data_IF_979166309514
#
_entry.id   IF_979166309514
#
_cell.length_a   1.000
_cell.length_b   1.000
_cell.length_c   1.000
_cell.angle_alpha   90.00
_cell.angle_beta   90.00
_cell.angle_gamma   90.00
#
_symmetry.space_group_name_H-M   'P 1'
#
loop_
_entity.id
_entity.type
_entity.pdbx_description
1 polymer ?
#
# COMPACT_ATOMS: atom_id res chain seq x y z
N UNK A 1 -71.16 24.46 -6.63
CA UNK A 1 -69.26 24.66 -6.54
C UNK A 1 -69.63 24.99 -5.08
N UNK A 2 -68.55 24.07 -4.47
CA UNK A 2 -67.39 23.35 -4.60
C UNK A 2 -67.55 22.54 -3.50
N UNK A 3 -66.92 21.33 -3.90
CA UNK A 3 -67.01 20.39 -2.91
C UNK A 3 -64.92 20.82 -2.68
N UNK A 4 -64.58 20.55 -1.41
CA UNK A 4 -63.47 20.33 -0.67
C UNK A 4 -63.02 19.14 -0.28
N UNK A 5 -62.14 18.70 -0.93
CA UNK A 5 -61.62 17.41 -0.75
C UNK A 5 -60.13 17.67 0.08
N UNK A 6 -60.26 17.21 1.34
CA UNK A 6 -59.69 16.88 2.04
C UNK A 6 -58.59 16.19 2.26
N UNK A 7 -57.17 16.34 1.40
CA UNK A 7 -55.78 15.57 1.06
C UNK A 7 -55.08 15.58 2.31
N UNK A 8 -55.44 14.29 3.31
CA UNK A 8 -54.41 13.93 4.06
C UNK A 8 -53.37 13.31 3.75
N UNK A 9 -52.54 14.17 3.50
CA UNK A 9 -50.51 13.71 3.23
C UNK A 9 -50.73 12.97 3.91
N UNK A 10 -50.55 11.96 3.68
CA UNK A 10 -49.55 10.80 4.86
C UNK A 10 -47.78 11.09 4.35
N UNK A 11 -47.45 11.95 5.59
CA UNK A 11 -45.68 11.75 5.93
C UNK A 11 -45.45 10.55 6.31
N UNK A 12 -44.96 10.14 4.79
CA UNK A 12 -43.80 8.14 5.23
C UNK A 12 -42.67 9.32 6.14
N UNK A 13 -42.51 8.84 7.21
CA UNK A 13 -40.96 9.13 7.45
C UNK A 13 -40.19 8.19 6.87
N UNK A 14 -39.20 8.81 6.29
CA UNK A 14 -37.68 8.34 5.38
C UNK A 14 -37.15 8.24 6.52
N UNK A 15 -37.48 6.64 7.12
CA UNK A 15 -35.74 6.12 8.11
C UNK A 15 -35.33 5.91 6.79
N UNK A 16 -34.47 6.59 6.85
CA UNK A 16 -32.98 5.68 5.78
C UNK A 16 -32.78 4.55 6.76
N UNK A 17 -33.18 3.47 6.64
CA UNK A 17 -32.12 2.56 7.54
C UNK A 17 -30.78 2.94 6.94
N UNK A 18 -29.96 3.12 7.67
CA UNK A 18 -28.72 3.25 7.73
C UNK A 18 -28.10 2.23 8.05
N UNK A 19 -27.88 1.63 6.67
CA UNK A 19 -26.90 0.43 6.39
C UNK A 19 -25.51 0.63 7.05
N UNK A 20 -24.61 -0.63 7.54
CA UNK A 20 -23.44 -0.04 7.83
C UNK A 20 -22.17 -0.30 6.58
N UNK A 21 -21.35 0.30 6.73
CA UNK A 21 -20.48 0.43 5.52
C UNK A 21 -19.45 0.13 5.95
N UNK A 22 -18.60 -0.89 4.99
CA UNK A 22 -17.20 -1.41 5.79
C UNK A 22 -16.15 -0.45 4.67
N UNK A 23 -15.89 0.46 5.24
CA UNK A 23 -14.09 1.80 5.11
C UNK A 23 -13.38 0.64 4.71
N UNK A 24 -12.60 0.56 3.77
CA UNK A 24 -11.69 -0.14 3.24
C UNK A 24 -10.32 0.58 3.32
N UNK A 25 -9.52 0.55 3.64
CA UNK A 25 -7.73 0.69 3.63
C UNK A 25 -6.85 0.00 3.28
N UNK A 26 -6.02 -0.02 2.64
CA UNK A 26 -4.95 -0.83 1.76
C UNK A 26 -4.02 -0.41 1.18
N UNK A 27 -2.95 -0.63 1.77
CA UNK A 27 -1.53 -0.17 1.02
C UNK A 27 -0.38 -1.31 0.73
N UNK A 28 -0.47 -0.75 -0.95
CA UNK A 28 0.62 -2.08 -1.36
C UNK A 28 0.39 -3.19 -1.60
N UNK A 29 -0.89 -3.91 -1.32
CA UNK A 29 -1.32 -5.28 -1.95
C UNK A 29 -1.05 -4.87 -3.31
N UNK A 30 -0.52 -6.14 -3.55
CA UNK A 30 -0.20 -6.82 -4.94
C UNK A 30 -1.48 -6.82 -5.68
N UNK A 31 -1.18 -6.87 -7.23
CA UNK A 31 -2.51 -6.75 -8.05
C UNK A 31 -3.15 -7.47 -8.01
N UNK A 32 -2.58 -9.15 -7.89
CA UNK A 32 -3.51 -10.27 -7.27
C UNK A 32 -4.52 -10.32 -6.41
N UNK A 33 -3.39 -9.85 -5.12
CA UNK A 33 -3.90 -9.66 -3.87
C UNK A 33 -5.39 -8.57 -3.47
N UNK A 34 -5.43 -7.31 -4.39
CA UNK A 34 -5.90 -6.37 -4.66
C UNK A 34 -7.28 -6.80 -5.61
N UNK A 35 -7.45 -7.95 -6.71
CA UNK A 35 -8.22 -8.35 -7.25
C UNK A 35 -9.08 -9.56 -5.95
N UNK A 36 -8.38 -10.34 -5.57
CA UNK A 36 -8.54 -10.90 -4.53
C UNK A 36 -9.85 -10.68 -3.78
N UNK A 37 -8.81 -9.71 -3.08
CA UNK A 37 -10.24 -8.72 -2.16
C UNK A 37 -11.19 -7.97 -2.30
N UNK A 38 -11.33 -7.41 -3.72
CA UNK A 38 -12.51 -7.09 -3.95
C UNK A 38 -13.25 -8.18 -5.04
N UNK A 39 -13.89 -8.82 -4.93
CA UNK A 39 -13.90 -10.49 -5.51
C UNK A 39 -14.53 -10.58 -4.13
N UNK A 40 -13.89 -10.47 -2.64
CA UNK A 40 -14.36 -11.32 -2.01
C UNK A 40 -14.91 -10.33 -0.99
N UNK A 41 -14.94 -8.84 -1.12
CA UNK A 41 -16.05 -7.85 -0.31
C UNK A 41 -17.07 -7.83 -1.50
N UNK A 42 -17.13 -8.07 -2.91
CA UNK A 42 -18.76 -8.36 -3.42
C UNK A 42 -19.24 -9.22 -2.86
N UNK A 43 -18.56 -10.27 -2.79
CA UNK A 43 -19.42 -11.21 -2.20
C UNK A 43 -20.17 -11.01 -0.92
N UNK A 44 -19.90 -10.04 -0.15
CA UNK A 44 -20.40 -9.65 1.05
C UNK A 44 -22.04 -9.46 0.94
N UNK A 45 -22.68 -9.61 2.13
CA UNK A 45 -24.15 -8.32 1.92
C UNK A 45 -24.02 -7.10 2.65
N UNK A 46 -22.63 -6.53 3.08
CA UNK A 46 -22.34 -5.70 3.60
C UNK A 46 -21.64 -4.40 2.31
N UNK A 47 -22.33 -3.01 1.91
CA UNK A 47 -21.67 -2.25 1.37
C UNK A 47 -20.23 -1.85 1.98
N UNK A 48 -19.39 -1.84 0.44
CA UNK A 48 -18.08 -1.40 1.14
C UNK A 48 -17.40 -0.29 0.51
N UNK A 49 -16.63 1.17 1.05
CA UNK A 49 -15.90 1.83 -0.02
C UNK A 49 -14.29 1.67 0.36
N UNK A 50 -13.59 2.03 -0.41
CA UNK A 50 -12.17 2.43 -0.41
C UNK A 50 -11.95 3.63 -0.04
N UNK A 51 -11.00 3.64 0.71
CA UNK A 51 -10.84 5.00 1.49
C UNK A 51 -9.48 5.58 0.82
N UNK A 52 -9.33 6.50 0.24
CA UNK A 52 -7.49 6.84 -0.65
C UNK A 52 -6.95 7.45 0.98
N UNK A 53 -6.63 7.18 2.02
CA UNK A 53 -6.08 7.76 3.27
C UNK A 53 -4.72 6.40 3.66
N UNK A 54 -3.44 7.15 4.11
CA UNK A 54 -2.76 6.31 5.10
C UNK A 54 -3.61 5.41 6.37
N UNK A 55 -2.90 4.17 6.40
CA UNK A 55 -3.18 3.67 7.32
C UNK A 55 -2.58 4.23 8.65
N UNK A 56 -2.63 4.16 10.25
CA UNK A 56 -1.81 5.14 11.03
C UNK A 56 -0.73 3.65 11.46
N UNK A 57 0.20 4.41 11.82
CA UNK A 57 1.46 3.51 11.84
C UNK A 57 1.36 2.54 12.87
N UNK A 58 0.34 2.25 13.79
CA UNK A 58 0.28 1.90 15.32
C UNK A 58 -0.65 0.29 14.98
N UNK A 59 -1.82 0.61 13.99
CA UNK A 59 -2.29 -0.74 13.30
C UNK A 59 -1.41 -1.90 13.01
N UNK A 60 -1.73 -3.03 13.38
CA UNK A 60 -1.46 -3.75 12.82
C UNK A 60 -1.48 -4.27 11.55
N UNK A 61 -0.80 -5.17 11.57
CA UNK A 61 -1.12 -5.71 8.97
C UNK A 61 -2.35 -6.15 8.63
N UNK A 62 -3.26 -6.58 9.51
CA UNK A 62 -4.70 -6.67 9.49
C UNK A 62 -5.69 -6.14 10.64
N UNK A 63 -6.25 -5.04 10.60
CA UNK A 63 -7.14 -4.47 11.17
C UNK A 63 -8.35 -4.15 11.30
N UNK A 64 -9.34 -5.04 12.03
CA UNK A 64 -11.29 -5.02 11.86
C UNK A 64 -11.13 -3.81 13.26
N UNK A 65 -11.22 -2.43 12.96
CA UNK A 65 -12.15 -1.62 13.78
C UNK A 65 -13.48 -1.44 13.71
N UNK A 66 -14.17 -2.01 15.12
CA UNK A 66 -15.34 -2.06 14.93
C UNK A 66 -16.09 -1.19 15.50
N UNK A 67 -17.22 -0.44 15.47
CA UNK A 67 -18.55 0.31 16.44
C UNK A 67 -18.66 -0.32 17.71
N UNK A 68 -18.18 0.38 18.46
CA UNK A 68 -18.50 -0.02 20.16
C UNK A 68 -20.50 0.10 20.28
N UNK A 69 -21.11 0.47 19.19
CA UNK A 69 -22.22 1.42 19.54
C UNK A 69 -23.40 -0.04 18.69
N UNK A 70 -22.56 -0.68 17.64
CA UNK A 70 -23.26 -1.34 17.29
C UNK A 70 -22.29 -2.77 16.33
N UNK A 71 -22.39 -3.77 17.00
CA UNK A 71 -21.72 -5.08 16.01
C UNK A 71 -21.80 -5.52 15.68
N UNK A 72 -21.43 -6.31 14.42
CA UNK A 72 -22.41 -7.21 13.73
C UNK A 72 -21.20 -8.57 13.34
N UNK A 73 -21.80 -9.56 14.41
CA UNK A 73 -20.65 -10.49 14.54
C UNK A 73 -20.46 -11.34 13.61
N UNK A 74 -21.55 -12.05 12.62
CA UNK A 74 -21.61 -12.64 11.50
C UNK A 74 -20.65 -12.09 10.67
N UNK A 75 -20.67 -10.88 10.46
CA UNK A 75 -19.96 -9.69 9.21
C UNK A 75 -18.87 -9.34 9.87
N UNK A 76 -17.91 -9.48 10.91
CA UNK A 76 -17.33 -9.41 11.30
C UNK A 76 -16.45 -10.71 11.65
N UNK A 77 -17.01 -11.78 11.57
CA UNK A 77 -16.30 -13.21 11.20
C UNK A 77 -15.81 -13.00 9.66
N UNK A 78 -16.91 -12.79 8.75
CA UNK A 78 -17.06 -13.21 7.27
C UNK A 78 -15.36 -11.63 6.58
N UNK A 79 -15.67 -11.04 7.44
CA UNK A 79 -14.11 -9.96 7.10
C UNK A 79 -13.19 -10.60 7.40
N UNK A 80 -12.80 -10.86 8.83
CA UNK A 80 -11.95 -11.56 9.29
C UNK A 80 -11.41 -12.78 8.76
N UNK A 81 -12.43 -13.97 8.32
CA UNK A 81 -12.00 -15.13 7.07
C UNK A 81 -11.58 -14.34 5.69
N UNK A 82 -12.15 -13.20 5.15
CA UNK A 82 -11.16 -12.63 3.81
C UNK A 82 -9.89 -12.39 4.15
N UNK A 83 -9.20 -11.86 5.29
CA UNK A 83 -8.20 -11.52 5.95
C UNK A 83 -7.61 -12.31 5.70
N UNK A 84 -7.98 -13.66 6.68
CA UNK A 84 -7.12 -14.78 6.54
C UNK A 84 -6.93 -15.87 5.41
N UNK A 85 -7.58 -15.41 4.44
CA UNK A 85 -7.45 -16.02 2.92
C UNK A 85 -6.92 -15.62 2.24
N UNK A 86 -6.08 -13.82 2.86
CA UNK A 86 -5.38 -13.09 1.74
C UNK A 86 -3.91 -13.42 2.58
N UNK A 87 -3.80 -14.15 3.59
CA UNK A 87 -2.69 -14.79 4.44
C UNK A 87 -2.51 -14.16 5.87
N UNK A 88 -3.45 -13.22 6.36
CA UNK A 88 -3.55 -12.46 7.18
C UNK A 88 -3.95 -12.69 8.46
N UNK A 89 -2.93 -12.39 9.91
CA UNK A 89 -3.93 -12.88 11.19
C UNK A 89 -4.38 -11.53 11.71
N UNK A 90 -5.87 -11.58 11.53
CA UNK A 90 -6.92 -11.06 11.61
C UNK A 90 -6.23 -10.04 13.37
N UNK A 91 -6.59 -8.72 13.61
CA UNK A 91 -6.99 -8.43 15.00
C UNK A 91 -8.17 -7.58 14.92
N UNK A 92 -8.99 -7.42 15.87
CA UNK A 92 -10.38 -7.14 15.87
C UNK A 92 -10.48 -6.19 17.07
N UNK A 93 -10.59 -4.72 17.00
CA UNK A 93 -10.23 -4.13 18.01
C UNK A 93 -12.18 -3.57 17.87
N UNK A 94 -12.60 -3.28 19.24
CA UNK A 94 -14.12 -2.61 19.41
C UNK A 94 -14.21 -1.45 20.23
N UNK A 95 -13.19 -0.46 19.97
CA UNK A 95 -12.51 0.46 20.94
C UNK A 95 -11.52 1.48 20.00
N UNK A 96 -12.06 2.67 19.92
CA UNK A 96 -11.44 3.77 19.24
C UNK A 96 -9.72 3.11 19.13
N UNK A 97 -8.77 3.50 17.94
CA UNK A 97 -7.61 3.54 18.22
C UNK A 97 -6.73 4.25 17.38
N UNK A 98 -5.73 4.93 17.43
CA UNK A 98 -5.46 6.18 16.94
C UNK A 98 -5.99 7.92 16.02
N UNK A 99 -7.21 7.85 17.02
CA UNK A 99 -8.10 8.75 16.97
C UNK A 99 -9.09 8.07 15.61
N UNK A 100 -8.88 7.06 15.02
CA UNK A 100 -10.03 5.95 14.23
C UNK A 100 -11.39 5.89 15.14
N UNK A 101 -12.65 6.37 14.94
CA UNK A 101 -14.55 5.75 15.50
C UNK A 101 -15.07 5.12 14.38
N UNK A 102 -15.71 4.58 14.43
CA UNK A 102 -17.06 4.00 13.89
C UNK A 102 -17.94 4.17 14.46
N UNK A 103 -19.03 4.89 13.75
CA UNK A 103 -20.48 4.69 14.76
C UNK A 103 -21.05 4.23 14.15
N UNK A 104 -22.50 3.83 14.25
CA UNK A 104 -23.89 3.34 13.45
C UNK A 104 -23.39 1.77 13.20
N UNK A 105 -22.46 1.13 13.77
CA UNK A 105 -21.90 -0.50 12.71
C UNK A 105 -20.95 -0.33 11.84
N UNK A 106 -20.81 0.75 11.18
CA UNK A 106 -19.84 0.55 10.20
C UNK A 106 -18.35 -0.03 10.96
N UNK A 107 -17.46 -0.41 9.82
CA UNK A 107 -16.42 -0.97 9.99
C UNK A 107 -14.91 -0.21 9.18
N UNK A 108 -14.15 -0.18 9.85
CA UNK A 108 -12.90 0.00 9.48
C UNK A 108 -12.20 -1.26 9.06
N UNK A 109 -12.00 -1.25 7.69
CA UNK A 109 -11.08 -3.19 7.35
C UNK A 109 -9.49 -2.37 6.65
N UNK A 110 -8.35 -2.61 7.58
CA UNK A 110 -7.10 -1.88 7.55
C UNK A 110 -6.38 -3.37 6.82
N UNK A 111 -5.82 -3.03 5.71
CA UNK A 111 -4.48 -3.99 5.16
C UNK A 111 -3.90 -3.31 4.87
N UNK A 112 -2.58 -3.94 5.14
CA UNK A 112 -1.26 -3.34 5.32
C UNK A 112 -0.55 -4.59 4.54
N UNK A 113 0.04 -4.88 3.56
CA UNK A 113 0.81 -6.08 2.88
C UNK A 113 1.52 -7.05 3.58
N UNK A 114 0.94 -7.94 3.35
CA UNK A 114 1.62 -8.92 4.56
C UNK A 114 2.33 -9.18 3.01
N UNK A 115 3.73 -8.96 3.02
CA UNK A 115 4.40 -9.95 2.27
C UNK A 115 5.22 -11.00 3.45
N UNK A 116 4.45 -11.93 3.35
CA UNK A 116 4.56 -13.36 4.44
C UNK A 116 6.07 -13.74 4.83
N UNK A 117 6.15 -13.12 5.92
CA UNK A 117 7.43 -14.01 5.88
C UNK A 117 8.89 -12.75 5.63
N UNK A 118 8.81 -11.73 5.22
CA UNK A 118 9.70 -10.71 4.96
C UNK A 118 9.54 -9.28 5.29
N UNK A 119 10.22 -8.93 6.11
CA UNK A 119 10.71 -7.74 6.45
C UNK A 119 11.62 -7.47 4.89
N UNK A 120 10.60 -6.22 3.75
CA UNK A 120 11.67 -5.87 3.03
C UNK A 120 13.13 -5.92 3.51
N UNK A 121 14.02 -6.66 2.71
CA UNK A 121 15.13 -6.79 2.97
C UNK A 121 15.72 -6.15 1.70
N UNK A 122 16.36 -5.04 1.85
CA UNK A 122 17.03 -4.27 0.87
C UNK A 122 18.25 -4.60 0.11
N UNK A 123 18.53 -5.23 -0.88
CA UNK A 123 19.96 -5.71 -1.38
C UNK A 123 20.66 -5.19 -0.87
N UNK A 124 22.01 -5.08 -0.05
CA UNK A 124 22.59 -4.77 0.16
C UNK A 124 23.66 -3.67 -0.46
N UNK A 125 23.66 -4.34 -2.09
CA UNK A 125 24.12 -3.68 -3.07
C UNK A 125 23.78 -3.67 -4.38
N UNK A 126 23.44 -2.81 -5.18
CA UNK A 126 22.72 -2.36 -6.11
C UNK A 126 24.01 -1.48 -7.25
N UNK A 127 23.48 -1.65 -8.40
CA UNK A 127 24.10 -0.63 -9.79
C UNK A 127 23.01 0.34 -10.28
N UNK A 128 23.43 1.10 -10.60
CA UNK A 128 22.37 1.90 -11.30
C UNK A 128 22.34 1.67 -13.02
N UNK A 129 21.18 1.89 -13.57
CA UNK A 129 20.63 1.23 -14.57
C UNK A 129 19.64 1.75 -15.66
N UNK A 130 19.73 2.00 -16.30
CA UNK A 130 18.58 2.79 -17.52
C UNK A 130 18.86 4.73 -16.91
N UNK A 131 19.73 4.84 -16.32
CA UNK A 131 20.19 6.20 -16.23
C UNK A 131 19.75 7.09 -17.51
N UNK A 132 19.07 7.95 -17.47
CA UNK A 132 19.42 9.25 -18.13
C UNK A 132 20.03 9.68 -18.87
N UNK A 133 21.68 9.72 -17.80
CA UNK A 133 23.06 9.81 -18.39
C UNK A 133 23.66 8.68 -18.35
N UNK A 134 24.66 8.67 -19.63
CA UNK A 134 25.35 7.18 -19.71
C UNK A 134 26.24 6.98 -18.39
N UNK A 135 26.94 8.11 -18.17
CA UNK A 135 27.76 7.94 -17.59
C UNK A 135 27.91 7.70 -15.96
N UNK A 136 26.29 7.71 -15.79
CA UNK A 136 25.71 7.34 -14.48
C UNK A 136 25.41 5.50 -14.44
N UNK A 137 24.98 5.22 -15.67
CA UNK A 137 25.16 3.47 -15.50
C UNK A 137 26.31 2.80 -14.52
N UNK A 138 26.25 1.87 -14.05
CA UNK A 138 27.17 0.97 -13.43
C UNK A 138 27.53 1.83 -12.04
N UNK A 139 26.93 2.50 -11.52
CA UNK A 139 27.65 2.87 -10.14
C UNK A 139 26.92 1.95 -8.94
N UNK A 140 27.30 1.75 -7.79
CA UNK A 140 27.41 0.82 -7.16
C UNK A 140 26.54 1.70 -6.10
N UNK A 141 25.46 1.24 -5.62
CA UNK A 141 24.95 1.63 -4.72
C UNK A 141 25.06 0.80 -3.31
N UNK A 142 25.26 0.96 -2.12
CA UNK A 142 25.39 0.49 -0.99
C UNK A 142 24.09 0.83 -0.20
N UNK A 143 22.92 0.20 0.42
CA UNK A 143 22.33 0.33 1.68
C UNK A 143 22.53 -0.65 2.91
N UNK A 144 22.02 0.17 3.77
CA UNK A 144 21.84 0.12 4.76
C UNK A 144 20.82 0.37 5.45
N UNK A 145 20.08 0.21 7.10
CA UNK A 145 18.90 0.54 7.62
C UNK A 145 18.37 1.70 7.01
N UNK A 146 19.22 2.75 7.11
CA UNK A 146 19.09 4.58 7.02
C UNK A 146 19.29 4.67 5.93
N UNK A 147 20.23 4.64 5.21
CA UNK A 147 20.86 5.43 4.35
C UNK A 147 21.45 4.64 2.87
N UNK A 148 21.17 5.11 1.89
CA UNK A 148 21.90 4.78 0.51
C UNK A 148 23.02 5.18 -0.13
N UNK A 149 24.29 4.90 -0.46
CA UNK A 149 25.45 5.05 -0.22
C UNK A 149 25.62 5.21 -1.77
N UNK A 150 25.77 6.41 -2.63
CA UNK A 150 25.92 6.30 -4.40
C UNK A 150 27.61 6.68 -3.90
N UNK A 151 28.49 5.89 -5.10
CA UNK A 151 30.17 6.00 -5.38
C UNK A 151 29.86 6.51 -6.12
N UNK A 152 29.96 8.02 -6.74
CA UNK A 152 29.65 8.60 -7.88
C UNK A 152 31.05 8.42 -8.84
N UNK A 153 30.87 9.25 -10.53
CA UNK A 153 32.25 8.34 -10.87
C UNK A 153 33.64 9.83 -10.40
N UNK A 154 33.56 10.64 -9.72
CA UNK A 154 34.28 11.24 -9.05
C UNK A 154 35.11 10.22 -8.05
N UNK A 155 34.78 9.30 -7.54
CA UNK A 155 35.27 8.85 -6.22
C UNK A 155 34.36 9.23 -4.73
N UNK A 156 33.75 10.81 -5.60
CA UNK A 156 32.81 10.91 -4.19
C UNK A 156 31.71 10.16 -3.10
N UNK A 157 31.53 9.58 -2.31
CA UNK A 157 30.12 9.09 -2.14
C UNK A 157 29.06 10.08 -1.63
N UNK A 158 27.90 10.05 -1.65
CA UNK A 158 26.84 10.97 -1.57
C UNK A 158 25.80 9.68 -0.95
N UNK A 159 25.68 10.35 0.47
CA UNK A 159 24.79 9.40 1.38
C UNK A 159 23.78 10.00 1.44
N UNK A 160 22.31 9.29 0.98
CA UNK A 160 20.65 9.96 1.29
C UNK A 160 20.19 8.76 1.91
N UNK A 161 18.83 9.44 2.87
CA UNK A 161 18.51 8.89 3.95
C UNK A 161 17.57 8.25 2.56
N UNK A 162 16.84 6.88 3.18
CA UNK A 162 16.14 5.66 2.25
C UNK A 162 15.11 5.54 3.47
N UNK A 163 13.44 4.85 2.74
CA UNK A 163 12.94 4.09 3.82
C UNK A 163 11.71 3.43 2.21
N UNK A 164 11.28 2.53 2.96
CA UNK A 164 10.58 1.50 2.09
C UNK A 164 9.06 2.24 2.64
N UNK A 165 8.49 2.64 1.62
CA UNK A 165 7.25 3.70 2.27
C UNK A 165 6.13 2.84 0.90
N UNK A 166 5.27 2.61 1.31
CA UNK A 166 4.09 2.06 0.19
C UNK A 166 4.71 0.77 -0.52
N UNK A 167 5.36 -0.32 -0.50
CA UNK A 167 5.63 -0.53 -1.30
C UNK A 167 6.96 -0.88 -2.25
N UNK A 168 7.00 0.90 -2.37
CA UNK A 168 8.17 1.62 -3.03
C UNK A 168 9.67 1.70 -1.76
N UNK A 169 10.59 1.81 -2.82
CA UNK A 169 11.81 1.72 -2.26
C UNK A 169 11.66 3.66 -2.28
N UNK A 170 11.88 4.45 -1.43
CA UNK A 170 12.05 5.77 -1.46
C UNK A 170 13.57 6.99 -1.17
N UNK A 171 14.22 7.30 -1.72
CA UNK A 171 15.15 8.17 -1.47
C UNK A 171 15.22 9.33 -1.34
N UNK A 172 15.50 10.32 -0.58
CA UNK A 172 15.08 11.86 0.06
C UNK A 172 16.36 12.42 -0.43
N UNK A 173 16.30 13.38 -1.13
CA UNK A 173 17.25 14.35 -1.48
C UNK A 173 17.10 15.55 -1.41
N UNK A 174 17.29 16.54 -0.71
CA UNK A 174 16.88 18.13 0.52
C UNK A 174 15.45 18.08 0.19
N UNK A 175 15.24 18.38 -0.51
CA UNK A 175 13.44 19.09 -0.56
C UNK A 175 12.88 17.81 -1.55
N UNK A 176 13.42 16.86 -2.34
CA UNK A 176 12.36 16.34 -2.93
C UNK A 176 12.51 14.76 -2.83
N UNK A 177 11.48 14.08 -3.14
CA UNK A 177 11.99 12.58 -3.18
C UNK A 177 12.13 11.46 -4.50
N UNK A 178 13.15 10.61 -4.96
CA UNK A 178 12.69 9.64 -5.79
C UNK A 178 12.34 8.08 -5.56
N UNK A 179 11.69 8.11 -6.25
CA UNK A 179 10.21 6.84 -5.71
C UNK A 179 10.64 5.89 -6.66
N UNK A 180 11.00 4.69 -6.33
CA UNK A 180 10.94 2.89 -7.15
C UNK A 180 9.95 2.14 -6.35
N UNK A 181 9.64 1.72 -7.73
CA UNK A 181 8.84 0.23 -7.74
C UNK A 181 9.87 -0.71 -7.65
N UNK A 182 9.62 -1.89 -7.18
CA UNK A 182 10.13 -3.34 -7.69
C UNK A 182 9.51 -4.06 -8.42
N UNK A 183 10.49 -4.88 -8.67
CA UNK A 183 10.29 -6.00 -9.97
C UNK A 183 11.03 -7.05 -9.87
N UNK A 184 11.14 -7.98 -10.10
CA UNK A 184 11.81 -9.47 -10.52
C UNK A 184 12.36 -9.69 -11.90
N UNK A 185 12.03 -9.53 -12.77
CA UNK A 185 12.64 -9.26 -14.41
C UNK A 185 13.89 -10.85 -14.46
N UNK A 186 13.99 -11.18 -15.44
CA UNK A 186 15.10 -12.29 -16.03
C UNK A 186 15.59 -10.91 -16.84
N UNK A 187 17.05 -10.60 -16.61
CA UNK A 187 17.99 -9.99 -17.54
C UNK A 187 18.83 -10.77 -18.40
N UNK A 188 19.01 -10.32 -19.55
CA UNK A 188 19.86 -11.07 -20.20
C UNK A 188 21.41 -11.01 -19.88
N UNK A 189 22.43 -11.97 -19.50
CA UNK A 189 23.86 -11.65 -19.17
C UNK A 189 24.06 -12.76 -20.25
N UNK A 190 25.78 -12.74 -20.58
CA UNK A 190 26.50 -13.11 -21.53
C UNK A 190 26.09 -14.71 -20.62
N UNK A 191 25.84 -15.01 -19.62
CA UNK A 191 25.79 -15.90 -19.14
C UNK A 191 24.15 -16.76 -19.33
N UNK A 192 23.09 -15.98 -20.14
CA UNK A 192 21.89 -16.45 -20.43
C UNK A 192 20.87 -15.03 -19.36
N UNK A 193 19.77 -15.81 -19.39
CA UNK A 193 18.84 -14.61 -18.45
C UNK A 193 19.39 -15.38 -16.76
N UNK A 194 19.70 -13.91 -16.40
CA UNK A 194 19.78 -14.00 -15.08
C UNK A 194 18.19 -13.59 -14.20
N UNK A 195 18.13 -13.91 -12.97
CA UNK A 195 17.01 -13.44 -12.26
C UNK A 195 17.68 -12.03 -11.46
N UNK A 196 16.60 -11.24 -11.16
CA UNK A 196 17.43 -9.84 -10.63
C UNK A 196 16.11 -9.14 -9.72
N UNK A 197 16.48 -8.23 -8.97
CA UNK A 197 15.53 -7.43 -8.32
C UNK A 197 16.07 -5.70 -9.09
N UNK A 198 14.71 -5.54 -9.67
CA UNK A 198 14.83 -4.07 -10.13
C UNK A 198 13.98 -3.37 -9.67
N UNK A 199 14.61 -2.07 -9.79
CA UNK A 199 13.84 -1.02 -8.54
C UNK A 199 13.73 0.42 -9.48
N UNK A 200 12.91 0.32 -10.72
CA UNK A 200 12.52 1.40 -11.45
C UNK A 200 11.91 2.58 -11.35
N UNK A 201 12.64 3.95 -11.23
CA UNK A 201 11.92 5.30 -10.94
C UNK A 201 10.73 5.35 -11.65
N UNK A 202 9.68 6.07 -10.74
CA UNK A 202 8.93 6.00 -11.10
C UNK A 202 8.08 7.60 -11.74
N UNK A 203 9.49 8.60 -11.62
CA UNK A 203 9.59 9.57 -12.12
C UNK A 203 10.77 10.02 -12.58
N UNK A 204 10.66 10.77 -13.54
CA UNK A 204 12.02 11.82 -13.60
C UNK A 204 12.23 12.84 -12.72
N UNK A 205 13.86 13.09 -12.56
CA UNK A 205 13.91 14.15 -11.46
C UNK A 205 15.48 15.01 -12.42
N UNK A 206 15.00 16.28 -12.28
CA UNK A 206 15.88 17.22 -13.04
C UNK A 206 17.35 17.12 -12.59
N UNK A 207 17.35 17.16 -11.16
CA UNK A 207 18.87 17.37 -10.39
C UNK A 207 18.70 16.32 -8.94
N UNK A 208 20.06 16.15 -9.05
CA UNK A 208 20.91 15.48 -10.23
C UNK A 208 20.61 14.40 -10.26
N UNK A 209 20.80 14.12 -12.00
CA UNK A 209 20.55 13.32 -12.41
C UNK A 209 21.01 12.00 -12.43
N UNK A 210 21.93 11.76 -11.47
CA UNK A 210 22.67 10.25 -11.25
C UNK A 210 21.55 9.46 -10.49
N UNK A 211 20.35 10.51 -9.74
CA UNK A 211 18.91 10.10 -9.30
C UNK A 211 17.94 9.30 -10.19
N UNK A 212 18.22 10.09 -11.12
CA UNK A 212 16.95 9.38 -12.69
C UNK A 212 17.51 8.08 -13.09
N UNK A 213 17.92 7.46 -12.32
CA UNK A 213 18.43 5.91 -12.91
C UNK A 213 17.67 4.75 -12.01
N UNK A 214 17.58 3.74 -12.98
CA UNK A 214 16.64 2.86 -11.95
C UNK A 214 17.98 1.75 -11.01
N UNK A 215 17.82 1.69 -10.06
CA UNK A 215 18.67 0.36 -9.46
C UNK A 215 18.52 -1.35 -9.73
N UNK A 216 19.57 -1.94 -9.54
CA UNK A 216 19.29 -3.26 -10.21
C UNK A 216 20.68 -4.21 -9.42
N UNK A 217 19.94 -5.58 -9.16
CA UNK A 217 21.32 -6.17 -8.54
C UNK A 217 20.85 -7.55 -9.66
N UNK A 218 21.31 -8.02 -10.09
CA UNK A 218 21.52 -9.47 -10.95
C UNK A 218 22.32 -10.71 -9.95
N UNK A 219 21.27 -11.72 -9.82
CA UNK A 219 22.42 -13.00 -9.54
C UNK A 219 22.47 -14.02 -10.59
N UNK A 220 23.54 -13.98 -9.91
CA UNK A 220 24.70 -14.30 -10.99
C UNK A 220 25.14 -16.18 -10.82
N UNK A 221 24.20 -17.04 -9.98
CA UNK A 221 24.32 -18.20 -9.81
C UNK A 221 24.80 -19.50 -10.38
#
# INVERSE_FOLDING_TARGET
MKNGILMCVLALPLAACQQPTVYVFSENLQDEQSNQLDAALKAQSIPYEYVELAIPPDFGEATLLLSSDKIYPKETEQLAAIMQELGYKPQVNYTTRSNHFYGDGNIGFYLKNIVAGTTFVMPKKLRTTQCSEDKYNDLLVTFTDKYADFSLPSGAIVRLGWEFLYGYVVIYYKNYSQTYRHSQPFVNTPFGAKPSDTYTFTAHVNKPSWLDCSLQVVYMD
#
